data_IF_556696367026
#
_entry.id   IF_556696367026
#
_cell.length_a   1.000
_cell.length_b   1.000
_cell.length_c   1.000
_cell.angle_alpha   90.00
_cell.angle_beta   90.00
_cell.angle_gamma   90.00
#
_symmetry.space_group_name_H-M   'P 1'
#
loop_
_entity.id
_entity.type
_entity.pdbx_description
1 polymer ?
#
# COMPACT_ATOMS: atom_id res chain seq x y z
N UNK A 1 -26.21 48.66 3.90
CA UNK A 1 -25.78 47.38 4.11
C UNK A 1 -26.81 46.07 3.97
N UNK A 2 -26.56 45.40 3.72
CA UNK A 2 -27.34 43.99 3.00
C UNK A 2 -26.20 42.79 3.52
N UNK A 3 -27.05 41.80 4.59
CA UNK A 3 -25.85 40.57 4.95
C UNK A 3 -26.94 39.57 4.10
N UNK A 4 -26.35 39.30 3.33
CA UNK A 4 -26.31 38.04 2.87
C UNK A 4 -26.48 36.68 3.75
N UNK A 5 -26.97 35.85 4.15
CA UNK A 5 -26.95 34.51 4.85
C UNK A 5 -27.23 33.66 3.85
N UNK A 6 -25.64 32.86 4.25
CA UNK A 6 -25.80 31.47 2.80
C UNK A 6 -26.60 30.33 4.14
N UNK A 7 -27.64 29.93 3.89
CA UNK A 7 -27.74 28.34 4.29
C UNK A 7 -27.17 27.20 3.68
N UNK A 8 -26.25 26.60 4.82
CA UNK A 8 -25.95 24.97 3.83
C UNK A 8 -26.78 24.45 3.56
N UNK A 9 -27.42 23.78 2.51
CA UNK A 9 -28.70 22.81 1.96
C UNK A 9 -28.42 21.38 2.37
N UNK A 10 -28.55 21.38 3.50
CA UNK A 10 -28.42 19.81 4.27
C UNK A 10 -29.76 19.11 3.55
N UNK A 11 -29.23 18.40 2.72
CA UNK A 11 -30.34 17.83 2.38
C UNK A 11 -30.53 16.05 2.70
N UNK A 12 -31.13 16.23 3.85
CA UNK A 12 -31.62 15.18 4.93
C UNK A 12 -33.15 15.73 4.93
N UNK A 13 -34.03 15.26 4.34
CA UNK A 13 -35.32 15.60 4.56
C UNK A 13 -36.17 14.56 6.00
N UNK A 14 -35.59 14.90 6.91
CA UNK A 14 -35.99 14.69 8.42
C UNK A 14 -37.36 15.63 8.48
N UNK A 15 -37.92 15.97 7.93
CA UNK A 15 -39.24 16.58 8.12
C UNK A 15 -39.99 16.26 9.19
N UNK A 16 -39.37 15.96 10.24
CA UNK A 16 -40.55 15.80 11.44
C UNK A 16 -41.52 15.91 11.90
N UNK A 17 -42.91 15.75 11.11
CA UNK A 17 -43.98 15.72 11.61
C UNK A 17 -44.04 15.09 12.61
N UNK A 18 -45.07 15.21 13.68
CA UNK A 18 -45.44 14.32 14.38
C UNK A 18 -46.51 13.54 14.03
N UNK A 19 -46.65 11.94 14.00
CA UNK A 19 -46.93 11.08 13.40
C UNK A 19 -47.30 10.50 12.37
N UNK A 20 -46.01 10.40 11.23
CA UNK A 20 -45.69 9.15 10.26
C UNK A 20 -44.30 8.68 10.74
N UNK A 21 -45.09 7.36 10.28
CA UNK A 21 -43.78 6.07 10.48
C UNK A 21 -42.60 6.88 9.55
N UNK A 22 -41.33 7.09 9.89
CA UNK A 22 -40.39 6.96 9.20
C UNK A 22 -39.79 5.34 7.95
N UNK A 23 -40.52 5.51 7.16
CA UNK A 23 -39.98 4.75 6.06
C UNK A 23 -39.10 5.25 5.18
N UNK A 24 -38.01 4.08 5.86
CA UNK A 24 -36.51 4.15 5.57
C UNK A 24 -36.94 3.85 4.08
N UNK A 25 -36.66 4.57 3.21
CA UNK A 25 -36.88 4.32 1.10
C UNK A 25 -35.55 3.70 1.14
N UNK A 26 -35.87 2.33 1.00
CA UNK A 26 -35.06 1.55 0.74
C UNK A 26 -34.38 1.43 -0.72
N UNK A 27 -33.55 2.12 -1.96
CA UNK A 27 -33.62 1.95 -2.97
C UNK A 27 -33.73 0.94 -3.89
N UNK A 28 -34.47 1.45 -4.55
CA UNK A 28 -34.99 0.17 -5.73
C UNK A 28 -33.79 -0.41 -6.91
N UNK A 29 -33.80 -1.54 -7.58
CA UNK A 29 -32.21 -1.84 -8.17
C UNK A 29 -32.48 -0.64 -9.29
N UNK A 30 -33.27 -0.05 -9.80
CA UNK A 30 -33.81 0.88 -11.30
C UNK A 30 -33.19 2.20 -10.14
N UNK A 31 -32.89 2.35 -9.11
CA UNK A 31 -32.70 3.48 -8.68
C UNK A 31 -31.20 4.08 -8.58
N UNK A 32 -30.79 2.74 -8.93
CA UNK A 32 -29.12 2.47 -8.89
C UNK A 32 -28.26 2.72 -10.13
N UNK A 33 -26.79 3.39 -10.16
CA UNK A 33 -26.41 3.57 -11.41
C UNK A 33 -24.83 2.78 -11.33
N UNK A 34 -24.26 2.61 -12.20
CA UNK A 34 -22.69 2.11 -12.33
C UNK A 34 -21.99 3.34 -13.03
N UNK A 35 -21.59 4.07 -12.77
CA UNK A 35 -20.40 4.67 -13.60
C UNK A 35 -19.29 3.82 -14.52
N UNK A 36 -19.24 4.18 -15.91
CA UNK A 36 -17.73 3.88 -16.15
C UNK A 36 -16.82 4.58 -14.91
N UNK A 37 -15.18 3.61 -15.04
CA UNK A 37 -14.36 3.93 -14.29
C UNK A 37 -12.72 3.80 -15.47
N UNK A 38 -12.59 5.21 -14.92
CA UNK A 38 -10.87 5.34 -15.16
C UNK A 38 -10.16 5.78 -14.56
N UNK A 39 -8.80 4.97 -14.45
CA UNK A 39 -7.63 5.00 -13.25
C UNK A 39 -6.30 5.19 -13.97
N UNK A 40 -5.50 6.69 -13.03
CA UNK A 40 -4.59 6.77 -13.83
C UNK A 40 -3.43 6.37 -12.43
N UNK A 41 -1.92 6.20 -13.12
CA UNK A 41 -0.60 7.07 -12.05
C UNK A 41 -0.36 8.05 -11.82
N UNK A 42 -0.53 9.05 -10.48
CA UNK A 42 -0.39 10.15 -10.62
C UNK A 42 -1.47 11.18 -11.00
N UNK A 43 -1.96 11.98 -10.35
CA UNK A 43 -2.64 13.49 -10.88
C UNK A 43 -2.46 13.91 -12.11
N UNK A 44 -1.11 13.84 -12.20
CA UNK A 44 -0.02 14.89 -13.40
C UNK A 44 0.06 13.87 -14.27
N UNK A 45 -0.23 12.55 -14.49
CA UNK A 45 0.08 11.51 -15.53
C UNK A 45 -0.74 11.03 -16.27
N UNK A 46 -0.68 10.95 -17.48
CA UNK A 46 -1.77 10.06 -18.45
C UNK A 46 -1.09 8.88 -18.06
N UNK A 47 -0.54 8.04 -17.35
CA UNK A 47 -0.22 6.79 -17.25
C UNK A 47 -1.00 6.01 -16.73
N UNK A 48 -1.51 4.72 -18.08
CA UNK A 48 -2.56 4.05 -17.12
C UNK A 48 -2.40 2.96 -15.94
N UNK A 49 -3.43 3.12 -15.12
CA UNK A 49 -3.11 2.31 -14.37
C UNK A 49 -3.63 0.88 -14.56
N UNK A 50 -3.01 -0.19 -13.98
CA UNK A 50 -3.24 -1.76 -14.05
C UNK A 50 -2.90 -2.51 -12.83
N UNK A 51 -4.27 -3.63 -12.84
CA UNK A 51 -4.28 -3.81 -11.57
C UNK A 51 -5.86 -3.77 -10.57
N UNK A 52 -6.04 -5.37 -9.70
CA UNK A 52 -7.10 -4.55 -8.91
C UNK A 52 -7.43 -3.41 -8.48
N UNK A 53 -8.62 -3.18 -8.16
CA UNK A 53 -9.02 -1.66 -7.81
C UNK A 53 -10.47 -1.59 -7.27
N UNK A 54 -10.22 -1.64 -5.58
CA UNK A 54 -11.19 -1.52 -4.66
C UNK A 54 -11.84 -0.01 -4.79
N UNK A 55 -13.23 0.33 -4.78
CA UNK A 55 -13.90 1.50 -4.96
C UNK A 55 -15.09 1.23 -4.06
N UNK A 56 -14.94 2.42 -2.64
CA UNK A 56 -14.99 2.90 -1.22
C UNK A 56 -15.95 3.74 -0.97
N UNK A 57 -17.29 4.19 -1.34
CA UNK A 57 -17.89 5.16 -1.26
C UNK A 57 -18.25 5.57 0.30
N UNK A 58 -18.04 7.10 -0.05
CA UNK A 58 -18.77 7.45 1.75
C UNK A 58 -19.61 8.83 1.54
N UNK A 59 -19.88 9.09 2.54
CA UNK A 59 -20.96 10.37 2.51
C UNK A 59 -19.85 11.60 2.03
N UNK A 60 -20.89 12.50 1.14
CA UNK A 60 -20.28 13.75 0.88
C UNK A 60 -19.48 14.62 1.56
N UNK A 61 -18.17 15.00 1.05
CA UNK A 61 -16.73 15.35 1.71
C UNK A 61 -16.68 14.38 3.44
N UNK A 62 -17.10 13.27 3.30
CA UNK A 62 -17.25 12.68 4.73
C UNK A 62 -16.25 11.76 4.44
N UNK A 63 -16.13 10.70 5.64
CA UNK A 63 -15.25 9.65 5.83
C UNK A 63 -16.24 8.27 6.31
N UNK A 64 -17.50 8.73 6.63
CA UNK A 64 -18.46 7.52 6.69
C UNK A 64 -18.71 6.62 5.57
N UNK A 65 -18.59 5.55 5.91
CA UNK A 65 -18.56 4.41 4.77
C UNK A 65 -20.22 4.48 4.47
N UNK A 66 -20.75 4.39 3.09
CA UNK A 66 -22.08 4.27 2.91
C UNK A 66 -21.83 2.35 2.39
N UNK A 67 -21.18 1.51 2.11
CA UNK A 67 -21.52 -0.03 1.73
C UNK A 67 -21.86 0.36 -0.06
N UNK A 68 -21.47 -0.64 -0.71
CA UNK A 68 -22.35 -0.61 -2.14
C UNK A 68 -23.47 -1.55 -2.10
N UNK A 69 -24.32 -1.32 -3.31
CA UNK A 69 -25.13 -1.63 -3.42
C UNK A 69 -25.67 -3.38 -4.24
N UNK A 70 -25.72 -4.65 -4.11
CA UNK A 70 -25.88 -5.57 -4.86
C UNK A 70 -27.38 -5.38 -6.03
N UNK A 71 -27.44 -5.97 -6.63
CA UNK A 71 -28.65 -5.75 -8.04
C UNK A 71 -29.49 -6.16 -7.68
N UNK A 72 -29.79 -6.59 -6.39
CA UNK A 72 -31.28 -6.86 -5.96
C UNK A 72 -31.56 -5.64 -4.91
N UNK A 73 -30.84 -3.90 -5.10
CA UNK A 73 -31.41 -3.24 -4.23
C UNK A 73 -30.79 -2.95 -2.75
N UNK A 74 -30.44 -4.28 -1.97
CA UNK A 74 -30.06 -4.43 -0.82
C UNK A 74 -28.06 -4.13 -0.60
N UNK A 75 -28.22 -3.37 0.50
CA UNK A 75 -26.86 -2.15 0.73
C UNK A 75 -25.77 -3.39 1.33
N UNK A 76 -24.72 -3.77 1.32
CA UNK A 76 -24.06 -4.81 1.47
C UNK A 76 -22.33 -3.64 2.31
N UNK A 77 -21.31 -4.48 2.75
CA UNK A 77 -20.43 -3.80 3.14
C UNK A 77 -19.21 -4.26 2.59
N UNK A 78 -19.64 -4.81 1.67
CA UNK A 78 -18.14 -5.15 1.10
C UNK A 78 -18.17 -3.74 -0.26
N UNK A 79 -16.99 -3.43 -0.52
CA UNK A 79 -16.17 -2.34 -1.74
C UNK A 79 -16.84 -3.07 -2.91
N UNK A 80 -17.09 -1.74 -4.07
CA UNK A 80 -16.88 -2.55 -5.05
C UNK A 80 -15.35 -3.15 -5.79
N UNK A 81 -15.71 -3.95 -6.82
CA UNK A 81 -14.66 -4.43 -7.67
C UNK A 81 -14.33 -4.32 -9.14
N UNK A 82 -13.16 -3.80 -8.94
CA UNK A 82 -12.78 -3.60 -11.00
C UNK A 82 -11.30 -4.14 -10.65
N UNK A 83 -11.37 -4.89 -12.21
CA UNK A 83 -9.69 -4.85 -12.81
C UNK A 83 -9.65 -4.29 -13.53
N UNK A 84 -8.82 -3.33 -13.52
CA UNK A 84 -8.17 -2.04 -14.36
C UNK A 84 -7.45 -2.74 -15.66
N UNK A 85 -7.60 -2.21 -16.50
CA UNK A 85 -6.87 -2.90 -17.93
C UNK A 85 -6.65 -1.27 -18.71
N UNK A 86 -5.83 -1.04 -18.80
CA UNK A 86 -4.68 0.10 -19.56
C UNK A 86 -5.72 1.45 -19.32
N UNK A 87 -5.99 1.20 -17.77
CA UNK A 87 -6.77 2.54 -17.13
C UNK A 87 -7.94 2.54 -17.04
N UNK A 88 -8.51 1.57 -17.79
CA UNK A 88 -9.84 1.36 -17.99
C UNK A 88 -10.32 0.12 -17.28
N UNK A 89 -11.42 0.78 -16.79
CA UNK A 89 -12.35 -0.35 -15.29
C UNK A 89 -12.86 -1.44 -16.01
N UNK A 90 -13.12 -2.38 -15.84
CA UNK A 90 -13.87 -3.86 -15.82
C UNK A 90 -14.45 -4.09 -14.48
N UNK A 91 -15.88 -4.01 -14.65
CA UNK A 91 -16.35 -4.65 -13.51
C UNK A 91 -16.08 -6.06 -12.91
N UNK A 92 -15.91 -6.67 -12.06
CA UNK A 92 -15.74 -7.96 -11.68
C UNK A 92 -17.28 -8.57 -11.14
N UNK A 93 -17.74 -9.03 -10.54
CA UNK A 93 -18.94 -9.60 -10.35
C UNK A 93 -19.85 -8.49 -9.43
N UNK A 94 -18.78 -7.22 -9.01
CA UNK A 94 -19.86 -6.14 -7.97
C UNK A 94 -19.22 -5.14 -8.33
N UNK A 95 -19.76 -4.52 -9.31
CA UNK A 95 -19.66 -3.06 -9.47
C UNK A 95 -19.71 -1.92 -8.86
N UNK A 96 -19.65 -0.76 -8.58
CA UNK A 96 -19.92 0.77 -7.77
C UNK A 96 -21.51 0.12 -8.21
N UNK A 97 -22.57 -0.03 -7.18
CA UNK A 97 -24.12 0.59 -7.46
C UNK A 97 -24.05 1.75 -6.52
N UNK A 98 -25.06 2.62 -6.34
CA UNK A 98 -25.15 3.84 -5.66
C UNK A 98 -26.59 4.24 -6.32
N UNK A 99 -27.55 5.10 -5.66
CA UNK A 99 -28.64 6.06 -5.74
C UNK A 99 -27.64 7.26 -6.85
N UNK A 100 -28.22 7.92 -7.02
CA UNK A 100 -28.05 8.93 -8.00
C UNK A 100 -27.79 10.00 -6.78
N UNK A 101 -26.50 10.70 -6.57
CA UNK A 101 -26.36 11.83 -5.44
C UNK A 101 -24.72 12.31 -5.58
N UNK A 102 -23.98 12.91 -4.78
CA UNK A 102 -22.77 13.51 -4.21
C UNK A 102 -21.93 12.74 -3.35
N UNK A 103 -21.22 12.31 -3.73
CA UNK A 103 -20.18 11.40 -3.23
C UNK A 103 -18.96 11.31 -2.67
N UNK A 104 -18.26 11.10 -1.68
CA UNK A 104 -16.76 10.75 -1.60
C UNK A 104 -16.15 9.79 -1.77
N UNK A 105 -15.62 9.13 -2.47
CA UNK A 105 -15.46 7.72 -3.26
C UNK A 105 -13.97 7.94 -2.78
N UNK A 106 -13.01 6.53 -2.22
CA UNK A 106 -12.02 6.09 -1.89
C UNK A 106 -11.36 5.42 -2.76
N UNK A 107 -10.05 4.97 -3.30
CA UNK A 107 -9.60 4.20 -4.17
C UNK A 107 -8.25 3.31 -3.65
N UNK A 108 -8.38 2.11 -3.60
CA UNK A 108 -6.90 1.41 -2.91
C UNK A 108 -6.57 0.10 -4.33
N UNK A 109 -5.69 0.72 -4.54
CA UNK A 109 -5.23 -0.16 -5.79
C UNK A 109 -3.94 -1.11 -5.09
N UNK A 110 -3.92 -2.74 -5.92
CA UNK A 110 -2.71 -3.04 -5.88
C UNK A 110 -2.15 -3.49 -6.90
N UNK A 111 -1.55 -2.84 -7.28
CA UNK A 111 -0.71 -3.04 -9.18
C UNK A 111 0.14 -4.37 -9.03
N UNK A 112 0.02 -5.06 -10.18
CA UNK A 112 0.82 -5.57 -10.14
C UNK A 112 2.43 -5.66 -11.03
N UNK A 113 3.20 -4.40 -10.78
CA UNK A 113 4.29 -4.12 -10.86
C UNK A 113 5.50 -4.97 -10.53
N UNK A 114 5.23 -5.12 -9.34
CA UNK A 114 6.34 -6.05 -8.36
C UNK A 114 5.21 -7.24 -8.09
N UNK A 115 6.36 -8.23 -8.74
CA UNK A 115 5.48 -10.04 -8.45
C UNK A 115 5.85 -10.20 -6.76
N UNK A 116 5.50 -10.09 -5.94
CA UNK A 116 5.41 -10.06 -4.81
C UNK A 116 5.23 -11.85 -4.10
N UNK A 117 6.15 -12.43 -4.64
CA UNK A 117 5.93 -13.67 -4.69
C UNK A 117 5.62 -14.44 -3.62
N UNK A 118 4.47 -15.02 -3.15
CA UNK A 118 4.35 -15.74 -2.11
C UNK A 118 4.36 -15.24 -1.07
N UNK A 119 4.88 -14.10 -0.72
CA UNK A 119 5.26 -13.98 1.05
C UNK A 119 5.19 -12.40 1.50
N UNK A 120 3.83 -11.63 0.73
CA UNK A 120 3.44 -10.31 0.77
C UNK A 120 1.94 -10.23 1.63
N UNK A 121 1.69 -10.17 2.98
CA UNK A 121 0.87 -10.13 3.43
C UNK A 121 0.15 -8.99 4.04
N UNK A 122 -1.39 -9.06 4.11
CA UNK A 122 -1.87 -7.44 4.83
C UNK A 122 -2.68 -8.13 5.90
N UNK A 123 -3.17 -7.29 6.84
CA UNK A 123 -3.97 -7.58 8.15
C UNK A 123 -5.36 -6.33 7.56
N UNK A 124 -6.32 -7.14 6.48
CA UNK A 124 -7.43 -6.38 5.68
C UNK A 124 -8.18 -5.59 6.93
N UNK A 125 -8.76 -4.58 6.70
CA UNK A 125 -9.99 -3.98 7.89
C UNK A 125 -11.04 -4.55 7.74
N UNK A 126 -12.08 -4.56 8.71
CA UNK A 126 -13.69 -4.53 8.80
C UNK A 126 -14.10 -3.49 8.37
N UNK A 127 -14.99 -3.32 7.21
CA UNK A 127 -15.74 -2.43 6.70
C UNK A 127 -17.34 -2.72 7.16
N UNK A 128 -17.48 -1.55 7.55
CA UNK A 128 -19.28 -1.73 8.32
C UNK A 128 -19.55 0.17 7.91
N UNK A 129 -20.63 -0.73 7.36
CA UNK A 129 -21.38 0.62 7.12
C UNK A 129 -22.19 1.48 8.13
N UNK A 130 -21.81 3.28 8.02
CA UNK A 130 -22.18 3.73 9.03
C UNK A 130 -21.50 4.38 9.94
N UNK A 131 -19.82 3.52 9.68
CA UNK A 131 -18.52 3.83 10.73
C UNK A 131 -17.48 4.33 9.37
N UNK A 132 -16.71 5.31 10.48
CA UNK A 132 -15.96 6.38 9.33
C UNK A 132 -14.97 5.64 9.35
N UNK A 133 -14.10 5.37 7.85
CA UNK A 133 -13.19 5.07 7.38
C UNK A 133 -11.97 5.63 8.03
N UNK A 134 -12.05 6.69 8.75
CA UNK A 134 -10.82 7.31 8.93
C UNK A 134 -10.46 6.79 10.49
N UNK A 135 -11.46 6.38 11.13
CA UNK A 135 -10.80 4.88 12.10
C UNK A 135 -10.42 3.71 11.89
N UNK A 136 -10.23 3.49 10.59
CA UNK A 136 -9.92 2.18 10.32
C UNK A 136 -8.69 2.37 9.31
N UNK A 137 -8.16 0.97 9.18
CA UNK A 137 -6.60 0.68 9.11
C UNK A 137 -6.39 -0.41 8.58
N UNK A 138 -5.18 -0.07 7.20
CA UNK A 138 -4.20 -1.30 6.78
C UNK A 138 -3.40 -1.91 7.74
N UNK A 139 -3.52 -2.79 8.33
CA UNK A 139 -2.33 -3.13 8.88
C UNK A 139 -1.33 -4.36 8.38
N UNK A 140 0.01 -4.41 8.72
CA UNK A 140 0.86 -5.07 8.50
C UNK A 140 0.65 -6.82 9.55
N UNK A 141 0.67 -7.58 8.65
CA UNK A 141 0.33 -9.32 9.29
C UNK A 141 1.75 -9.51 10.01
N UNK A 142 1.53 -9.99 10.92
CA UNK A 142 2.41 -10.51 12.08
C UNK A 142 2.63 -12.24 11.35
N UNK A 143 4.00 -12.20 11.33
CA UNK A 143 4.52 -14.05 10.90
C UNK A 143 4.20 -14.74 12.38
N UNK A 144 3.59 -16.02 11.96
CA UNK A 144 3.06 -16.64 13.04
C UNK A 144 4.18 -17.17 14.06
N UNK A 145 3.89 -17.19 15.34
CA UNK A 145 5.73 -17.89 16.11
C UNK A 145 6.71 -16.81 16.21
N UNK A 146 6.70 -15.62 15.23
CA UNK A 146 7.74 -14.37 15.24
C UNK A 146 7.40 -13.91 16.12
N UNK A 147 8.56 -12.19 16.15
CA UNK A 147 8.40 -11.37 17.01
C UNK A 147 7.94 -10.24 15.45
N UNK A 148 8.46 -10.37 14.31
CA UNK A 148 8.64 -9.71 12.97
C UNK A 148 6.93 -10.17 11.94
N UNK A 149 7.15 -9.07 11.06
CA UNK A 149 6.23 -8.81 10.29
C UNK A 149 6.46 -9.30 8.96
N UNK A 150 5.34 -9.66 7.59
CA UNK A 150 5.53 -10.52 6.39
C UNK A 150 5.28 -8.75 5.78
N UNK A 151 6.00 -8.41 4.70
CA UNK A 151 6.04 -7.41 3.69
C UNK A 151 4.82 -7.17 2.76
N UNK A 152 4.28 -6.12 2.67
CA UNK A 152 3.06 -6.00 1.84
C UNK A 152 3.31 -5.82 0.25
N UNK A 153 1.71 -6.16 -0.31
CA UNK A 153 1.69 -5.83 -1.67
C UNK A 153 2.25 -4.37 -2.08
N UNK A 154 2.66 -3.72 -3.35
CA UNK A 154 2.51 -2.81 -3.32
C UNK A 154 1.16 -2.03 -3.38
N UNK A 155 0.73 -0.93 -3.09
CA UNK A 155 -0.20 0.14 -2.68
C UNK A 155 -0.68 1.31 -3.46
N UNK A 156 -1.33 1.47 -4.23
CA UNK A 156 -2.19 2.88 -4.41
C UNK A 156 -2.86 3.36 -4.19
N UNK A 157 -3.40 4.68 -3.52
CA UNK A 157 -4.80 5.28 -3.33
C UNK A 157 -4.83 6.17 -3.81
N UNK A 158 -6.00 6.47 -3.88
CA UNK A 158 -7.01 7.62 -4.48
C UNK A 158 -8.07 8.33 -3.95
N UNK A 159 -8.75 9.54 -4.10
CA UNK A 159 -9.73 9.86 -3.94
C UNK A 159 -10.50 11.00 -4.70
N UNK A 160 -11.90 10.71 -4.59
CA UNK A 160 -12.72 11.45 -5.78
C UNK A 160 -14.03 12.44 -5.10
N UNK A 161 -13.96 13.87 -5.00
CA UNK A 161 -15.88 13.65 -5.08
C UNK A 161 -16.32 13.62 -5.89
N UNK A 162 -17.13 13.12 -6.32
CA UNK A 162 -18.15 13.12 -7.62
C UNK A 162 -19.52 13.04 -7.85
N UNK A 163 -20.57 13.68 -8.95
CA UNK A 163 -22.01 13.35 -8.88
C UNK A 163 -22.13 12.09 -9.65
N UNK A 164 -22.86 11.15 -8.88
CA UNK A 164 -23.21 9.84 -9.47
C UNK A 164 -24.42 10.09 -10.29
N UNK A 165 -24.34 10.01 -11.40
CA UNK A 165 -25.79 9.63 -12.56
C UNK A 165 -25.68 10.92 -13.37
N UNK A 166 -23.95 11.30 -13.02
CA UNK A 166 -23.69 12.62 -14.31
C UNK A 166 -22.28 12.42 -14.36
N UNK A 167 -21.52 11.95 -13.22
CA UNK A 167 -20.17 11.84 -14.19
C UNK A 167 -19.63 10.49 -13.84
N UNK A 168 -18.60 10.19 -14.45
CA UNK A 168 -17.82 8.82 -14.24
C UNK A 168 -16.77 8.76 -13.17
N UNK A 169 -16.59 7.41 -12.67
CA UNK A 169 -15.18 7.61 -11.82
C UNK A 169 -14.04 7.92 -12.42
N UNK A 170 -13.30 8.18 -12.02
CA UNK A 170 -11.64 8.67 -12.00
C UNK A 170 -10.74 9.16 -11.14
N UNK A 171 -10.04 7.78 -10.70
CA UNK A 171 -9.34 7.33 -9.82
C UNK A 171 -7.74 7.71 -9.78
N UNK A 172 -7.47 8.73 -9.60
CA UNK A 172 -5.87 8.96 -9.97
C UNK A 172 -5.17 8.62 -8.82
N UNK A 173 -4.27 7.82 -8.48
CA UNK A 173 -3.99 6.29 -7.68
C UNK A 173 -2.40 7.08 -7.48
N UNK A 174 -1.78 7.51 -6.34
CA UNK A 174 -0.44 7.86 -6.04
C UNK A 174 -0.36 6.42 -5.23
N UNK A 175 0.79 6.35 -4.87
CA UNK A 175 2.01 5.05 -4.39
C UNK A 175 1.68 5.44 -2.52
N UNK A 176 1.61 4.43 -2.37
CA UNK A 176 0.83 4.21 -0.28
C UNK A 176 1.81 4.14 0.22
N UNK A 177 2.50 2.71 -0.07
CA UNK A 177 3.76 2.28 0.05
C UNK A 177 4.99 2.92 -0.41
N UNK A 178 5.77 2.29 0.80
CA UNK A 178 7.58 1.74 -0.53
C UNK A 178 8.12 0.94 -0.97
N UNK A 179 8.77 0.94 -1.93
CA UNK A 179 9.55 -0.35 -2.05
C UNK A 179 10.87 -0.46 -2.11
N UNK A 180 11.65 -1.71 -1.58
CA UNK A 180 12.64 -1.91 -0.82
C UNK A 180 13.32 -3.02 -1.78
N UNK A 181 14.49 -2.80 -2.34
CA UNK A 181 15.82 -3.78 -2.94
C UNK A 181 16.36 -3.97 -2.08
N UNK A 182 17.37 -5.02 -2.08
CA UNK A 182 18.41 -4.98 -1.59
C UNK A 182 19.14 -6.06 -2.35
N UNK A 183 20.30 -5.92 -2.29
CA UNK A 183 21.25 -6.49 -3.26
C UNK A 183 22.53 -6.52 -2.68
N UNK A 184 22.91 -8.12 -1.97
CA UNK A 184 23.89 -8.29 -1.63
C UNK A 184 25.32 -8.94 -2.65
N UNK A 185 26.00 -8.31 -2.56
CA UNK A 185 27.14 -8.97 -3.44
C UNK A 185 28.83 -8.84 -2.74
N UNK A 186 29.30 -9.93 -3.08
CA UNK A 186 31.11 -9.95 -2.54
C UNK A 186 31.40 -8.80 -3.43
N UNK A 187 32.53 -7.89 -2.15
CA UNK A 187 33.31 -6.67 -2.25
C UNK A 187 34.42 -6.91 -3.86
N UNK A 188 35.15 -8.34 -3.95
CA UNK A 188 35.60 -8.65 -5.01
C UNK A 188 34.86 -8.79 -6.48
N UNK A 189 33.94 -8.85 -6.51
CA UNK A 189 32.97 -9.63 -7.90
C UNK A 189 33.08 -11.22 -7.68
N UNK A 190 33.53 -11.81 -6.59
CA UNK A 190 33.10 -13.17 -7.14
C UNK A 190 31.76 -14.05 -6.36
N UNK A 191 31.79 -15.10 -6.79
CA UNK A 191 30.77 -15.74 -6.43
C UNK A 191 30.89 -16.04 -4.79
N UNK A 192 29.97 -15.73 -3.98
CA UNK A 192 29.48 -16.34 -2.86
C UNK A 192 29.56 -18.18 -2.73
N UNK A 193 30.70 -18.38 -1.45
CA UNK A 193 31.12 -19.51 -0.78
C UNK A 193 29.69 -20.58 -0.69
N UNK A 194 29.70 -21.36 -1.74
CA UNK A 194 28.04 -22.52 -0.54
C UNK A 194 28.35 -23.15 0.62
N UNK A 195 29.35 -22.65 1.41
CA UNK A 195 28.94 -22.33 2.57
C UNK A 195 27.85 -21.42 3.51
N UNK A 196 27.65 -20.62 2.39
CA UNK A 196 26.45 -20.05 2.85
C UNK A 196 24.77 -20.02 2.41
N UNK A 197 24.33 -20.83 3.29
CA UNK A 197 23.48 -21.27 3.06
C UNK A 197 21.84 -20.49 2.54
N UNK A 198 21.58 -19.55 3.67
CA UNK A 198 20.41 -18.44 3.18
C UNK A 198 20.74 -17.12 3.81
N UNK A 199 20.32 -16.24 2.97
CA UNK A 199 20.24 -14.76 3.97
C UNK A 199 19.16 -14.24 4.01
N UNK A 200 18.66 -13.32 5.06
CA UNK A 200 17.39 -12.79 4.85
C UNK A 200 17.29 -10.96 5.44
N UNK A 201 16.27 -10.55 5.82
CA UNK A 201 16.77 -8.84 5.92
C UNK A 201 15.77 -8.58 7.04
N UNK A 202 16.32 -7.48 8.43
CA UNK A 202 15.02 -7.23 8.92
C UNK A 202 15.02 -5.23 8.54
N UNK A 203 14.36 -5.30 8.14
CA UNK A 203 13.97 -3.67 8.30
C UNK A 203 12.93 -3.04 9.48
N UNK A 204 13.52 -2.38 10.44
CA UNK A 204 12.55 -1.76 11.51
C UNK A 204 12.26 -0.59 11.43
N UNK A 205 11.51 0.00 12.58
CA UNK A 205 10.81 1.52 12.55
C UNK A 205 9.47 1.69 11.20
N UNK A 206 9.43 0.44 10.40
CA UNK A 206 7.91 0.66 9.85
C UNK A 206 6.87 1.15 10.36
N UNK A 207 5.68 1.74 9.83
CA UNK A 207 4.65 1.88 10.45
C UNK A 207 3.79 0.69 10.40
N UNK A 208 3.00 0.45 11.56
CA UNK A 208 2.26 -0.47 11.77
C UNK A 208 1.16 -1.19 11.01
N UNK A 209 0.60 0.55 10.29
CA UNK A 209 -0.57 0.75 9.54
C UNK A 209 -0.43 1.93 8.68
N UNK A 210 -1.51 1.90 7.74
CA UNK A 210 -1.75 2.76 6.92
C UNK A 210 -3.81 3.30 6.99
N UNK A 211 -3.68 4.15 7.44
CA UNK A 211 -4.92 5.11 7.41
C UNK A 211 -6.15 4.48 6.11
N UNK A 212 -6.66 3.55 6.13
CA UNK A 212 -7.87 3.58 5.43
C UNK A 212 -8.78 4.28 4.55
N UNK A 213 -8.94 5.57 5.00
CA UNK A 213 -9.34 7.00 4.39
C UNK A 213 -8.79 7.88 4.23
N UNK A 214 -7.39 8.18 4.49
CA UNK A 214 -6.19 8.71 3.83
C UNK A 214 -4.85 8.55 3.48
N UNK A 215 -4.41 6.87 3.38
CA UNK A 215 -3.01 6.19 3.36
C UNK A 215 -2.08 6.89 3.96
N UNK A 216 -2.50 7.55 5.11
CA UNK A 216 -1.33 8.18 5.95
C UNK A 216 -0.92 6.66 7.03
N UNK A 217 0.52 7.03 7.47
CA UNK A 217 1.45 6.12 8.00
C UNK A 217 0.32 6.43 9.29
N UNK A 218 0.62 5.32 9.89
CA UNK A 218 -0.31 5.19 11.63
C UNK A 218 -0.09 4.02 12.57
N UNK A 219 -0.30 4.28 13.50
CA UNK A 219 0.32 3.34 15.09
C UNK A 219 1.54 2.97 15.31
N UNK A 220 2.00 1.84 15.38
CA UNK A 220 3.46 1.68 16.59
C UNK A 220 4.01 1.46 15.23
N UNK A 221 5.52 1.31 15.38
CA UNK A 221 6.44 0.35 14.85
C UNK A 221 7.04 -0.88 15.24
N UNK A 222 6.86 -1.57 13.59
CA UNK A 222 7.52 -3.10 13.51
C UNK A 222 8.52 -3.02 12.92
N UNK A 223 9.20 -4.24 12.87
CA UNK A 223 9.94 -5.36 11.73
C UNK A 223 9.61 -6.09 10.95
N UNK A 224 9.77 -5.97 9.87
CA UNK A 224 9.52 -6.54 8.74
C UNK A 224 10.81 -7.78 8.38
N UNK A 225 10.52 -8.68 7.93
CA UNK A 225 11.21 -9.92 7.69
C UNK A 225 11.47 -10.08 5.83
N UNK A 226 12.20 -10.27 5.00
CA UNK A 226 11.95 -11.20 4.13
C UNK A 226 13.17 -11.72 3.31
N UNK A 227 13.35 -12.74 2.90
CA UNK A 227 14.40 -13.71 2.45
C UNK A 227 15.08 -13.15 1.67
N UNK A 228 16.64 -13.11 0.74
CA UNK A 228 17.11 -12.73 -0.31
C UNK A 228 16.98 -13.78 -1.42
N UNK A 229 17.07 -14.61 -2.47
CA UNK A 229 17.63 -15.68 -3.44
C UNK A 229 18.83 -15.45 -4.22
N UNK A 230 19.83 -16.17 -3.62
CA UNK A 230 20.90 -16.15 -4.42
C UNK A 230 21.00 -16.40 -6.19
N UNK A 231 21.17 -15.22 -6.87
CA UNK A 231 21.62 -15.16 -8.19
C UNK A 231 21.79 -16.40 -8.99
N UNK A 232 21.88 -16.91 -10.42
CA UNK A 232 22.47 -18.18 -10.55
C UNK A 232 23.68 -18.92 -10.75
N UNK A 233 24.36 -17.69 -10.69
CA UNK A 233 26.21 -17.59 -10.94
C UNK A 233 26.49 -17.51 -8.96
N UNK A 234 25.50 -16.96 -8.22
CA UNK A 234 25.96 -16.94 -6.46
C UNK A 234 26.65 -15.44 -6.47
N UNK A 235 27.20 -14.80 -8.01
CA UNK A 235 27.35 -13.78 -7.11
C UNK A 235 26.90 -12.37 -6.52
N UNK A 236 25.36 -12.62 -6.47
CA UNK A 236 24.50 -12.36 -5.45
C UNK A 236 23.53 -12.22 -4.81
N UNK A 237 22.93 -12.09 -3.80
CA UNK A 237 21.91 -12.94 -3.22
C UNK A 237 21.20 -11.70 -2.91
N UNK A 238 19.93 -11.28 -3.69
CA UNK A 238 18.95 -9.84 -3.51
C UNK A 238 17.26 -10.10 -3.46
N UNK A 239 16.40 -9.39 -3.57
CA UNK A 239 15.01 -9.80 -3.65
C UNK A 239 14.75 -8.42 -5.15
N UNK A 240 13.95 -9.02 -5.73
CA UNK A 240 13.71 -8.28 -7.01
C UNK A 240 13.27 -6.88 -6.26
N UNK A 241 12.18 -6.56 -5.82
CA UNK A 241 11.35 -5.37 -4.64
C UNK A 241 10.56 -6.70 -4.30
N UNK A 242 10.27 -5.79 -2.70
CA UNK A 242 9.36 -5.88 -1.59
C UNK A 242 8.53 -4.18 -1.12
N UNK A 243 7.43 -4.22 -1.07
CA UNK A 243 6.53 -2.99 -0.50
C UNK A 243 6.85 -3.17 0.93
N UNK A 244 6.96 -2.16 1.54
CA UNK A 244 6.64 -1.72 3.19
C UNK A 244 5.62 -0.59 3.33
N UNK A 245 5.04 -0.70 4.85
CA UNK A 245 4.63 0.72 4.87
C UNK A 245 5.70 2.00 4.66
N UNK A 246 5.61 3.15 5.09
CA UNK A 246 6.71 3.95 5.07
C UNK A 246 7.42 3.50 6.55
N UNK A 247 7.98 4.60 6.64
CA UNK A 247 9.07 4.16 7.57
C UNK A 247 9.27 5.89 8.57
N UNK A 248 9.42 5.78 10.14
CA UNK A 248 10.49 6.60 10.35
C UNK A 248 11.67 7.03 9.93
N UNK A 249 12.47 8.53 10.24
CA UNK A 249 13.80 8.37 9.73
C UNK A 249 14.47 7.48 9.94
N UNK A 250 15.45 7.30 9.44
CA UNK A 250 16.73 6.30 9.65
C UNK A 250 15.88 4.96 10.03
N UNK A 251 15.78 4.40 9.73
CA UNK A 251 15.03 2.50 10.01
C UNK A 251 16.32 2.09 9.96
N UNK A 252 16.08 1.06 11.19
CA UNK A 252 17.71 0.31 11.11
C UNK A 252 17.00 -1.35 10.25
N UNK A 253 18.20 -1.20 9.45
CA UNK A 253 18.32 -2.45 8.31
C UNK A 253 19.37 -3.36 9.15
N UNK A 254 18.77 -4.55 8.98
CA UNK A 254 19.79 -5.71 9.57
C UNK A 254 19.44 -6.55 8.24
N UNK A 255 20.98 -7.30 8.50
CA UNK A 255 21.18 -8.67 7.42
C UNK A 255 21.67 -9.91 8.49
N UNK A 256 21.10 -11.32 8.10
CA UNK A 256 21.48 -12.14 8.84
C UNK A 256 22.21 -13.30 7.54
N UNK A 257 22.89 -14.27 8.08
CA UNK A 257 23.31 -14.98 6.95
C UNK A 257 23.54 -16.08 7.81
N UNK A 258 23.18 -17.60 7.70
CA UNK A 258 22.87 -18.59 7.84
C UNK A 258 23.97 -19.04 7.04
N UNK A 259 25.17 -19.74 7.24
CA UNK A 259 26.13 -20.60 7.21
C UNK A 259 25.58 -22.28 7.20
N UNK A 260 25.93 -23.36 6.36
CA UNK A 260 25.30 -24.54 5.87
C UNK A 260 25.48 -25.61 7.46
N UNK A 261 26.44 -25.30 8.41
CA UNK A 261 26.49 -26.02 9.33
C UNK A 261 25.69 -25.37 10.84
N UNK A 262 24.48 -24.13 10.26
CA UNK A 262 23.62 -23.65 11.05
C UNK A 262 24.18 -22.28 11.59
N UNK A 263 24.97 -21.87 11.62
CA UNK A 263 25.73 -20.40 12.04
C UNK A 263 25.27 -19.62 11.65
N UNK A 264 24.00 -18.45 12.23
CA UNK A 264 23.73 -16.95 12.03
C UNK A 264 24.98 -16.06 12.08
N UNK A 265 25.04 -15.69 11.27
CA UNK A 265 26.10 -14.06 11.05
C UNK A 265 24.70 -13.16 11.33
N UNK A 266 24.75 -12.12 11.82
CA UNK A 266 24.27 -11.17 12.14
C UNK A 266 24.50 -9.71 12.20
N UNK A 267 24.46 -8.82 11.08
CA UNK A 267 25.02 -7.01 11.06
C UNK A 267 24.12 -6.18 10.90
N UNK A 268 24.01 -4.91 11.23
CA UNK A 268 23.07 -3.98 11.66
C UNK A 268 23.47 -2.69 10.94
N UNK A 269 22.76 -1.80 10.62
CA UNK A 269 23.11 -0.42 10.15
C UNK A 269 21.99 0.36 9.86
N UNK A 270 22.03 1.75 10.34
CA UNK A 270 20.72 2.74 9.88
C UNK A 270 20.65 3.16 8.35
N UNK A 271 19.86 2.82 7.63
CA UNK A 271 19.36 3.78 6.08
C UNK A 271 19.74 4.95 6.67
N UNK A 272 20.35 5.61 5.78
CA UNK A 272 20.45 7.13 5.60
C UNK A 272 19.18 8.01 5.36
N UNK A 273 18.34 6.70 4.34
CA UNK A 273 17.30 7.43 3.44
C UNK A 273 16.10 6.67 4.37
N UNK A 274 14.74 7.50 4.27
CA UNK A 274 13.82 7.20 5.10
C UNK A 274 12.73 6.76 3.81
N UNK A 275 12.44 5.60 4.26
CA UNK A 275 11.19 5.06 3.25
C UNK A 275 10.07 5.69 3.16
N UNK A 276 9.92 6.01 1.80
CA UNK A 276 8.47 6.73 2.00
C UNK A 276 7.95 6.78 0.81
N UNK A 277 6.29 6.71 0.94
CA UNK A 277 5.03 6.23 0.13
C UNK A 277 5.90 7.40 -1.01
N UNK A 278 5.55 6.04 -2.27
CA UNK A 278 6.21 6.75 -3.63
C UNK A 278 7.85 6.74 -3.62
N UNK A 279 8.57 6.54 -3.06
CA UNK A 279 10.06 6.02 -2.97
C UNK A 279 10.41 4.59 -3.46
N UNK A 280 11.58 4.26 -4.13
CA UNK A 280 12.06 2.90 -4.34
C UNK A 280 13.47 3.44 -4.04
N UNK A 281 13.98 2.27 -2.92
CA UNK A 281 15.16 2.38 -2.21
C UNK A 281 16.03 1.13 -2.96
N UNK A 282 16.91 0.84 -3.08
CA UNK A 282 17.75 0.08 -3.11
C UNK A 282 19.05 0.05 -2.18
N UNK A 283 18.91 -0.84 -1.78
CA UNK A 283 20.61 -0.92 -0.68
C UNK A 283 21.33 -2.02 -1.16
N UNK A 284 22.27 -1.48 -1.74
CA UNK A 284 23.62 -2.18 -2.27
C UNK A 284 24.41 -2.64 -1.28
N UNK A 285 24.93 -3.95 -0.60
CA UNK A 285 25.38 -4.25 0.34
C UNK A 285 26.84 -5.24 -0.23
N UNK A 286 28.08 -4.37 0.20
CA UNK A 286 29.23 -4.97 -0.21
C UNK A 286 29.70 -5.53 0.86
N UNK A 287 29.62 -7.08 1.07
CA UNK A 287 30.43 -8.39 2.21
C UNK A 287 31.55 -8.36 1.52
N UNK A 288 32.89 -8.40 2.60
CA UNK A 288 34.45 -8.63 2.63
C UNK A 288 33.96 -10.07 2.59
N UNK A 289 34.41 -11.03 1.63
CA UNK A 289 34.50 -12.66 1.27
C UNK A 289 34.26 -13.44 2.36
N UNK A 290 33.62 -13.90 2.55
CA UNK A 290 33.08 -14.81 4.12
C UNK A 290 34.27 -15.26 5.20
N UNK A 291 35.38 -14.13 4.98
CA UNK A 291 36.03 -14.53 6.56
C UNK A 291 36.21 -12.45 6.95
N UNK A 292 36.95 -12.47 8.24
CA UNK A 292 36.83 -10.88 8.99
C UNK A 292 37.82 -10.28 8.77
N UNK A 293 37.37 -8.91 9.34
CA UNK A 293 38.21 -7.87 9.46
C UNK A 293 38.12 -6.52 8.42
N UNK A 294 37.90 -5.07 8.40
CA UNK A 294 38.62 -3.96 8.23
C UNK A 294 38.30 -2.48 7.50
N UNK A 295 36.89 -2.33 7.19
CA UNK A 295 37.06 -1.18 6.78
C UNK A 295 36.07 -0.47 5.60
N UNK A 296 35.84 0.76 5.11
CA UNK A 296 34.72 1.68 4.66
C UNK A 296 34.36 1.83 3.53
N UNK A 297 33.37 2.09 2.83
CA UNK A 297 32.44 2.83 2.37
C UNK A 297 33.02 3.22 0.68
N UNK A 298 31.73 3.15 -0.11
CA UNK A 298 31.79 4.35 -1.47
C UNK A 298 30.52 4.19 -2.51
N UNK A 299 29.61 4.90 -3.04
CA UNK A 299 28.13 4.89 -4.09
C UNK A 299 28.24 5.35 -5.58
N UNK A 300 26.71 4.81 -6.21
CA UNK A 300 26.79 6.07 -7.25
C UNK A 300 25.37 5.74 -7.87
N UNK A 301 24.76 6.30 -8.25
CA UNK A 301 23.31 6.97 -8.98
C UNK A 301 22.70 6.04 -10.38
N UNK A 302 21.31 5.94 -10.58
CA UNK A 302 19.94 6.18 -11.35
C UNK A 302 19.19 5.28 -11.48
N UNK A 303 17.98 5.30 -12.26
CA UNK A 303 17.03 6.42 -12.18
C UNK A 303 15.96 6.28 -12.18
N UNK A 304 14.83 6.20 -11.57
CA UNK A 304 12.86 6.40 -11.69
C UNK A 304 12.30 5.87 -11.11
N UNK A 305 10.92 5.93 -10.20
CA UNK A 305 10.81 6.56 -8.69
C UNK A 305 11.31 7.51 -8.09
N UNK A 306 10.76 8.14 -7.37
CA UNK A 306 11.86 9.76 -6.59
C UNK A 306 12.63 8.22 -5.79
N UNK A 307 14.10 7.86 -6.62
CA UNK A 307 15.14 6.91 -6.40
C UNK A 307 15.62 7.73 -5.09
N UNK A 308 16.37 6.93 -4.32
CA UNK A 308 16.71 6.96 -3.13
C UNK A 308 17.88 5.78 -2.70
N UNK A 309 19.26 6.11 -3.16
CA UNK A 309 20.28 5.00 -2.87
C UNK A 309 20.82 5.19 -1.50
N UNK A 310 21.70 3.98 -0.88
CA UNK A 310 21.38 3.79 0.50
C UNK A 310 22.50 2.90 0.54
N UNK A 311 23.88 3.23 0.32
CA UNK A 311 24.66 2.09 0.21
C UNK A 311 25.45 1.63 1.96
N UNK A 312 25.53 0.26 2.64
CA UNK A 312 25.92 0.33 3.33
C UNK A 312 27.64 -0.46 3.33
N UNK A 313 28.14 -0.15 4.03
CA UNK A 313 29.41 -0.96 4.52
C UNK A 313 29.40 -1.77 5.24
N UNK A 314 30.20 -2.91 5.13
CA UNK A 314 30.15 -3.82 6.40
C UNK A 314 31.22 -4.25 6.50
N UNK A 315 32.47 -3.44 6.91
CA UNK A 315 32.65 -3.09 8.61
C UNK A 315 33.03 -3.90 9.60
N UNK A 316 33.79 -5.41 9.13
CA UNK A 316 34.29 -6.26 9.58
C UNK A 316 35.58 -6.42 10.88
N UNK A 317 35.54 -5.17 11.62
CA UNK A 317 36.57 -5.51 12.74
C UNK A 317 36.33 -6.74 13.28
#
# INVERSE_FOLDING_TARGET
MRKFLFLPLLALLASCGKNEDCDIVTPQPEDLVSPALYATLSQSSTDPYNGPLEVLPCETNGSFYIGNYTAKGKQVPFPAYYLITNGIGKSQKYPLRLPVGTYNVIYWGYPDYFGTAGDAYLADPTLIIGKKLNTTSLGLRKIPGDTVYYPIHSLVYGTQNINIGKDDLQAHLKHASAALSVIVSETNGDAFSDAIDSMWIYISNIYSNLNYFSARPEGTFKTISFGLKPSTNRTEFNNNFVSVFPSQPNPMFQIFVQLSNGTIKHYQQKLTTQLNAGTRTTVNLSMDGVLLEEGDTGEFQIDKWKEQHDSIHISLN
#
